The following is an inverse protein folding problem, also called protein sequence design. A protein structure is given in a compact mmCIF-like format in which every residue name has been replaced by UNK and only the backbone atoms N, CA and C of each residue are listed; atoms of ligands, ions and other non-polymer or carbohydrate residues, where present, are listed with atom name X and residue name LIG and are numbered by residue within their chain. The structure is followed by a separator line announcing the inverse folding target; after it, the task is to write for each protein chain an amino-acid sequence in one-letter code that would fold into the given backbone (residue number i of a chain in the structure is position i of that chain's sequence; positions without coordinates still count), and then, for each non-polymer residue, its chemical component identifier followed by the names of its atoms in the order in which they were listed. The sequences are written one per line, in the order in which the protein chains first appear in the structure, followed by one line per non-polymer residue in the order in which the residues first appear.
data_IF_557409015549
#
_entry.id   IF_557409015549
#
_cell.length_a   1.000
_cell.length_b   1.000
_cell.length_c   1.000
_cell.angle_alpha   90.00
_cell.angle_beta   90.00
_cell.angle_gamma   90.00
#
_symmetry.space_group_name_H-M   'P 1'
#
loop_
_entity.id
_entity.type
_entity.pdbx_description
1 polymer ?
#
# COMPACT_ATOMS: atom_id res chain seq x y z
N UNK A 1 -4.04 -10.48 3.93
CA UNK A 1 -3.65 -10.76 2.66
C UNK A 1 -2.36 -11.55 2.73
N UNK A 2 -1.14 -11.03 3.56
CA UNK A 2 0.17 -12.13 3.76
C UNK A 2 0.03 -12.70 4.77
N UNK A 3 -0.48 -12.08 6.00
CA UNK A 3 -0.20 -12.76 7.40
C UNK A 3 -1.76 -13.52 8.06
N UNK A 4 -2.41 -14.09 6.39
CA UNK A 4 -3.98 -14.91 6.67
C UNK A 4 -4.95 -14.44 8.06
N UNK A 5 -4.67 -13.45 8.64
CA UNK A 5 -5.61 -13.04 9.31
C UNK A 5 -5.22 -11.72 10.13
N UNK A 6 -5.71 -10.95 11.23
CA UNK A 6 -5.26 -9.83 12.30
C UNK A 6 -3.93 -10.55 12.75
N UNK A 7 -3.40 -9.62 12.67
CA UNK A 7 -1.39 -10.22 13.39
C UNK A 7 -1.28 -8.24 14.22
N UNK A 8 -0.93 -9.12 15.82
CA UNK A 8 -0.21 -8.14 16.74
C UNK A 8 1.00 -7.81 16.53
N UNK A 9 1.93 -8.64 15.33
CA UNK A 9 3.72 -8.32 15.62
C UNK A 9 4.07 -7.98 13.44
N UNK A 10 2.87 -8.44 12.76
CA UNK A 10 3.35 -8.59 11.24
C UNK A 10 4.51 -9.42 11.19
N UNK A 11 4.64 -10.33 11.55
CA UNK A 11 6.23 -11.48 11.52
C UNK A 11 6.19 -11.94 9.95
N UNK A 12 5.01 -12.06 9.50
CA UNK A 12 5.26 -12.57 7.98
C UNK A 12 5.39 -11.26 7.02
N UNK A 13 4.86 -10.69 6.93
CA UNK A 13 5.21 -9.23 6.07
C UNK A 13 6.49 -8.58 6.71
N UNK A 14 7.18 -7.87 7.72
CA UNK A 14 8.35 -8.01 8.02
C UNK A 14 9.43 -9.02 7.78
N UNK A 15 9.39 -10.16 8.10
CA UNK A 15 10.49 -11.39 7.26
C UNK A 15 10.50 -11.19 5.86
N UNK A 16 9.51 -11.36 5.00
CA UNK A 16 9.11 -11.02 3.56
C UNK A 16 10.08 -9.85 2.87
N UNK A 17 9.87 -8.78 3.79
CA UNK A 17 10.22 -7.48 3.65
C UNK A 17 12.27 -7.18 3.80
N UNK A 18 12.71 -7.88 4.82
CA UNK A 18 13.94 -8.44 4.87
C UNK A 18 14.57 -9.46 4.22
N UNK A 19 13.75 -10.67 4.08
CA UNK A 19 14.54 -11.59 3.45
C UNK A 19 14.16 -11.56 1.89
N UNK A 20 13.54 -11.44 1.29
CA UNK A 20 12.96 -11.04 0.30
C UNK A 20 12.26 -9.77 -0.40
N UNK A 21 12.68 -8.43 -0.23
CA UNK A 21 11.98 -7.16 -0.34
C UNK A 21 11.63 -7.52 -2.25
N UNK A 22 12.24 -8.03 -2.68
CA UNK A 22 11.73 -8.26 -4.55
C UNK A 22 10.42 -8.75 -4.57
N UNK A 23 10.13 -9.27 -3.80
CA UNK A 23 8.91 -10.38 -3.95
C UNK A 23 7.65 -9.11 -3.41
N UNK A 24 8.00 -8.60 -2.20
CA UNK A 24 7.37 -7.76 -1.85
C UNK A 24 7.11 -6.19 -2.54
N UNK A 25 8.13 -5.75 -2.95
CA UNK A 25 7.74 -4.81 -3.68
C UNK A 25 7.32 -4.98 -5.50
N UNK A 26 7.03 -6.65 -5.62
CA UNK A 26 6.16 -6.60 -6.58
C UNK A 26 4.84 -6.75 -6.49
N UNK A 27 4.42 -7.12 -5.11
CA UNK A 27 3.05 -7.38 -4.49
C UNK A 27 2.49 -6.41 -3.94
N UNK A 28 3.45 -5.17 -3.48
CA UNK A 28 2.96 -3.74 -3.45
C UNK A 28 2.70 -2.57 -4.33
N UNK A 29 3.44 -3.14 -5.68
CA UNK A 29 3.41 -2.64 -6.96
C UNK A 29 1.98 -3.23 -7.60
N UNK A 30 1.40 -4.17 -7.65
CA UNK A 30 0.34 -4.63 -7.91
C UNK A 30 -0.99 -4.20 -7.33
N UNK A 31 -0.63 -4.23 -5.59
CA UNK A 31 -1.48 -3.31 -4.88
C UNK A 31 -1.85 -2.00 -5.22
N UNK A 32 -0.65 -1.42 -5.82
CA UNK A 32 -0.58 0.38 -6.20
C UNK A 32 -1.40 0.51 -7.42
N UNK A 33 -1.27 -0.35 -8.05
CA UNK A 33 -1.90 -0.15 -9.52
C UNK A 33 -3.71 -0.34 -9.62
N UNK A 34 -3.95 -1.64 -9.07
CA UNK A 34 -5.42 -1.68 -8.21
C UNK A 34 -5.90 -0.88 -7.25
N UNK A 35 -5.31 -0.43 -6.09
CA UNK A 35 -5.94 0.99 -5.56
C UNK A 35 -6.36 1.84 -6.82
N UNK A 36 -5.71 2.53 -7.40
CA UNK A 36 -4.96 2.96 -8.23
C UNK A 36 -6.91 3.27 -9.10
N UNK A 37 -6.76 2.34 -10.11
CA UNK A 37 -7.92 2.15 -10.81
C UNK A 37 -9.04 1.93 -10.23
N UNK A 38 -9.44 1.20 -8.65
CA UNK A 38 -10.58 1.50 -7.61
C UNK A 38 -10.99 2.96 -7.46
N UNK A 39 -9.82 3.74 -7.05
CA UNK A 39 -10.63 4.82 -6.53
C UNK A 39 -11.06 5.51 -7.72
N UNK A 40 -10.10 5.79 -8.79
CA UNK A 40 -10.63 6.34 -10.43
C UNK A 40 -11.99 5.98 -11.07
N UNK A 41 -12.38 4.60 -10.33
CA UNK A 41 -13.52 3.88 -10.70
C UNK A 41 -14.66 4.81 -9.49
N UNK A 42 -14.33 5.21 -8.31
CA UNK A 42 -15.42 6.17 -7.91
C UNK A 42 -15.13 7.60 -7.82
N UNK A 43 -14.40 7.91 -8.12
CA UNK A 43 -14.10 9.08 -8.91
C UNK A 43 -15.14 9.49 -9.76
N UNK A 44 -15.28 8.05 -11.10
CA UNK A 44 -15.94 8.33 -12.44
C UNK A 44 -17.45 8.38 -11.80
N UNK A 45 -17.37 7.59 -10.64
CA UNK A 45 -19.30 7.19 -10.49
C UNK A 45 -19.44 8.70 -8.93
N UNK A 46 -18.38 9.42 -9.36
CA UNK A 46 -19.12 10.52 -8.49
C UNK A 46 -18.93 11.24 -7.59
N UNK A 47 -17.55 10.11 -6.61
CA UNK A 47 -17.28 10.60 -5.45
C UNK A 47 -16.51 11.62 -5.93
N UNK A 48 -16.59 13.00 -4.73
CA UNK A 48 -16.12 14.11 -4.86
C UNK A 48 -14.45 14.28 -4.06
N UNK A 49 -14.57 13.16 -3.37
CA UNK A 49 -13.23 12.95 -2.61
C UNK A 49 -12.88 11.39 -2.15
N UNK A 50 -11.80 11.04 -2.19
CA UNK A 50 -10.87 9.75 -1.99
C UNK A 50 -10.29 10.09 -0.61
N UNK A 51 -10.33 8.69 -0.03
CA UNK A 51 -8.95 8.70 1.22
C UNK A 51 -8.56 7.80 0.97
N UNK A 52 -7.33 7.36 1.05
CA UNK A 52 -6.21 6.24 1.47
C UNK A 52 -5.51 5.98 3.03
N UNK A 53 -6.37 4.66 3.37
CA UNK A 53 -6.19 4.31 4.70
C UNK A 53 -4.59 3.47 4.81
N UNK A 54 -3.52 4.26 5.55
CA UNK A 54 -2.98 3.37 5.78
C UNK A 54 -2.20 3.33 6.93
N UNK A 55 -3.18 2.43 8.08
CA UNK A 55 -3.87 1.74 8.86
C UNK A 55 -2.40 1.63 9.91
N UNK A 56 -1.94 0.65 8.80
CA UNK A 56 -0.19 0.16 9.56
C UNK A 56 0.94 0.65 9.26
N UNK A 57 1.20 1.61 8.51
CA UNK A 57 2.18 2.41 8.35
C UNK A 57 3.37 2.79 9.70
N UNK A 58 2.41 2.96 10.51
CA UNK A 58 3.10 3.29 12.15
C UNK A 58 3.77 1.65 12.31
N UNK A 59 3.44 1.10 12.25
CA UNK A 59 4.42 -0.25 12.58
C UNK A 59 5.91 -0.66 11.93
N UNK A 60 6.26 0.41 10.95
CA UNK A 60 7.31 0.28 10.12
C UNK A 60 8.19 1.31 11.03
N UNK A 61 9.60 1.14 10.44
CA UNK A 61 10.79 2.10 11.07
C UNK A 61 10.64 3.33 9.55
N UNK A 62 10.92 4.18 10.16
CA UNK A 62 10.98 5.59 9.16
C UNK A 62 11.23 5.58 7.87
N UNK A 63 12.30 4.59 7.64
CA UNK A 63 13.06 3.99 6.34
C UNK A 63 12.29 3.27 6.19
N UNK A 64 11.63 2.32 6.46
CA UNK A 64 11.11 1.44 6.02
C UNK A 64 9.28 1.43 5.52
N UNK A 65 9.16 2.57 6.35
CA UNK A 65 8.09 3.18 5.95
C UNK A 65 8.22 4.44 4.40
N UNK A 66 9.18 4.59 4.26
CA UNK A 66 9.18 5.45 3.40
C UNK A 66 9.62 4.25 1.66
N UNK A 67 9.96 3.74 1.74
CA UNK A 67 10.34 2.22 0.81
C UNK A 67 9.26 1.28 0.62
N UNK A 68 8.10 0.68 1.44
CA UNK A 68 7.42 0.11 1.37
C UNK A 68 5.81 0.27 1.85
N UNK A 69 5.63 1.72 2.09
CA UNK A 69 4.48 2.31 2.51
C UNK A 69 4.18 3.76 1.73
N UNK A 70 5.14 4.63 1.77
CA UNK A 70 4.71 6.16 0.97
C UNK A 70 5.01 5.95 -0.19
N UNK A 71 6.30 5.38 -0.25
CA UNK A 71 6.18 5.36 -2.18
C UNK A 71 5.00 5.09 -2.65
N UNK A 72 4.37 3.84 -2.63
CA UNK A 72 3.38 3.08 -3.10
C UNK A 72 2.25 4.30 -3.20
N UNK A 73 2.08 4.51 -2.27
CA UNK A 73 0.54 6.17 -1.70
C UNK A 73 0.88 7.15 -2.88
N UNK A 74 2.17 7.59 -2.55
CA UNK A 74 2.82 8.42 -3.71
C UNK A 74 1.96 8.32 -5.06
N UNK A 75 2.81 6.93 -5.64
CA UNK A 75 2.46 6.26 -7.01
C UNK A 75 0.97 5.98 -7.06
N UNK A 76 0.11 6.14 -6.35
CA UNK A 76 -1.51 6.18 -6.32
C UNK A 76 -1.87 7.39 -6.43
N UNK A 77 -1.41 8.42 -5.89
CA UNK A 77 -2.20 9.64 -6.05
C UNK A 77 -1.52 10.38 -6.94
N UNK A 78 -0.28 10.21 -7.67
CA UNK A 78 0.33 10.60 -8.99
C UNK A 78 -0.44 9.97 -10.06
N UNK A 79 -1.48 8.71 -10.15
CA UNK A 79 -2.36 8.23 -10.72
C UNK A 79 -3.50 8.17 -11.15
N UNK A 80 -4.13 9.22 -9.95
CA UNK A 80 -5.31 9.84 -9.53
C UNK A 80 -5.98 10.81 -10.63
N UNK A 81 -6.86 10.81 -11.19
CA UNK A 81 -7.64 11.46 -12.01
C UNK A 81 -8.06 12.83 -10.78
N UNK A 82 -7.60 14.01 -11.74
CA UNK A 82 -8.08 15.34 -11.21
C UNK A 82 -9.27 16.08 -12.04
#
# INVERSE_FOLDING_TARGET
MVEGGSSKAFTVIKKMMYADPQALHALLDKLAKSVTLYLNAQIKAGAQAVMIFDTWGGVLTGRDYQQFSLYYMHKIVDGLLR
#
